data_IF_958016363594
#
_entry.id   IF_958016363594
#
_cell.length_a   1.000
_cell.length_b   1.000
_cell.length_c   1.000
_cell.angle_alpha   90.00
_cell.angle_beta   90.00
_cell.angle_gamma   90.00
#
_symmetry.space_group_name_H-M   'P 1'
#
loop_
_entity.id
_entity.type
_entity.pdbx_description
1 polymer ?
#
# COMPACT_ATOMS: atom_id res chain seq x y z
N UNK A 1 25.62 -17.40 3.28
CA UNK A 1 26.41 -16.51 3.37
C UNK A 1 27.36 -16.13 2.18
N UNK A 2 27.70 -17.17 1.46
CA UNK A 2 28.71 -16.35 0.08
C UNK A 2 27.25 -15.62 -0.96
N UNK A 3 25.96 -16.09 -0.90
CA UNK A 3 24.89 -15.20 -1.44
C UNK A 3 25.23 -13.74 -0.41
N UNK A 4 24.99 -13.54 0.48
CA UNK A 4 24.52 -11.98 0.75
C UNK A 4 25.69 -11.53 1.24
N UNK A 5 27.27 -11.89 0.77
CA UNK A 5 28.56 -11.07 0.64
C UNK A 5 28.38 -10.67 -1.15
N UNK A 6 27.70 -11.28 -1.94
CA UNK A 6 27.86 -11.06 -2.95
C UNK A 6 26.85 -9.99 -3.31
N UNK A 7 25.38 -10.06 -2.76
CA UNK A 7 24.74 -8.83 -2.53
C UNK A 7 25.43 -7.51 -1.68
N UNK A 8 25.84 -7.70 -0.84
CA UNK A 8 26.55 -6.97 0.07
C UNK A 8 27.74 -6.04 -0.95
N UNK A 9 28.61 -6.91 -1.59
CA UNK A 9 29.31 -6.30 -2.41
C UNK A 9 28.72 -5.35 -3.81
N UNK A 10 27.76 -6.07 -4.31
CA UNK A 10 27.22 -5.31 -5.59
C UNK A 10 26.57 -4.21 -5.02
N UNK A 11 25.82 -4.12 -4.05
CA UNK A 11 25.30 -2.73 -3.56
C UNK A 11 26.53 -1.79 -3.07
N UNK A 12 27.27 -2.00 -2.27
CA UNK A 12 28.70 -1.00 -1.94
C UNK A 12 28.88 -0.42 -3.39
N UNK A 13 28.96 -1.24 -4.39
CA UNK A 13 29.40 -0.67 -6.01
C UNK A 13 28.17 0.17 -6.35
N UNK A 14 26.87 -0.12 -6.29
CA UNK A 14 26.12 0.59 -6.70
C UNK A 14 25.78 1.94 -5.86
N UNK A 15 25.86 1.71 -4.67
CA UNK A 15 25.76 2.83 -3.98
C UNK A 15 24.66 3.84 -3.79
N UNK A 16 24.49 4.88 -4.02
CA UNK A 16 23.23 5.90 -3.97
C UNK A 16 22.62 6.37 -5.46
N UNK A 17 22.80 5.08 -6.10
CA UNK A 17 21.99 4.81 -7.47
C UNK A 17 21.20 3.32 -7.46
N UNK A 18 20.89 2.67 -5.74
CA UNK A 18 19.97 1.94 -4.99
C UNK A 18 18.42 2.02 -5.00
N UNK A 19 17.82 1.44 -5.50
CA UNK A 19 16.21 1.43 -5.47
C UNK A 19 15.92 0.65 -4.68
N UNK A 20 15.26 0.64 -3.63
CA UNK A 20 14.51 -0.56 -2.92
C UNK A 20 13.37 0.01 -2.34
N UNK A 21 12.15 -1.30 -2.85
CA UNK A 21 10.88 -1.40 -2.89
C UNK A 21 10.29 -2.46 -2.00
N UNK A 22 9.37 -1.86 -1.30
CA UNK A 22 9.12 -2.77 0.03
C UNK A 22 8.03 -3.33 0.15
N UNK A 23 7.38 -4.39 0.14
CA UNK A 23 6.03 -5.04 0.23
C UNK A 23 5.11 -4.12 1.32
N UNK A 24 3.90 -3.46 0.88
CA UNK A 24 3.01 -2.85 1.75
C UNK A 24 2.53 -3.48 3.03
N UNK A 25 2.96 -5.04 2.92
CA UNK A 25 2.89 -6.12 3.77
C UNK A 25 3.62 -6.69 4.75
N UNK A 26 4.97 -5.79 4.69
CA UNK A 26 6.18 -5.91 5.29
C UNK A 26 5.93 -5.69 6.74
N UNK A 27 6.86 -6.15 7.60
CA UNK A 27 6.78 -5.26 9.09
C UNK A 27 7.13 -4.35 9.09
N UNK A 28 7.06 -3.34 10.18
CA UNK A 28 7.73 -2.14 11.08
C UNK A 28 9.28 -1.95 10.66
N UNK A 29 9.77 -3.44 11.10
CA UNK A 29 10.75 -3.69 11.70
C UNK A 29 11.73 -3.94 10.27
N UNK A 30 10.89 -4.42 9.50
CA UNK A 30 11.59 -4.90 8.04
C UNK A 30 11.51 -3.27 7.03
N UNK A 31 10.62 -2.55 7.27
CA UNK A 31 11.09 -1.29 6.37
C UNK A 31 12.07 -0.33 7.26
N UNK A 32 11.95 -0.27 8.67
CA UNK A 32 12.81 0.45 9.11
C UNK A 32 14.05 -0.07 8.76
N UNK A 33 14.61 -1.48 8.93
CA UNK A 33 16.05 -1.62 8.14
C UNK A 33 16.38 -1.70 6.62
N UNK A 34 15.27 -1.50 6.15
CA UNK A 34 15.71 -1.32 4.74
C UNK A 34 15.66 0.26 4.63
N UNK A 35 15.38 1.43 5.53
CA UNK A 35 15.17 3.06 5.56
C UNK A 35 16.87 2.58 5.70
N UNK A 36 17.48 2.38 7.04
CA UNK A 36 18.60 2.55 7.66
C UNK A 36 19.28 1.70 6.80
N UNK A 37 19.60 0.52 6.20
CA UNK A 37 20.61 0.04 4.56
C UNK A 37 20.43 1.19 3.48
N UNK A 38 19.42 1.70 3.42
CA UNK A 38 19.29 2.49 2.08
C UNK A 38 19.84 3.61 2.65
N UNK A 39 20.32 4.55 3.79
CA UNK A 39 20.70 5.65 3.89
C UNK A 39 22.01 5.09 4.40
N UNK A 40 22.86 3.96 4.84
CA UNK A 40 23.87 3.91 4.71
C UNK A 40 24.59 3.88 3.23
N UNK A 41 23.80 3.25 2.26
CA UNK A 41 23.83 3.21 1.25
C UNK A 41 24.04 4.46 0.36
N UNK A 42 23.64 5.82 0.93
CA UNK A 42 23.62 7.30 0.65
C UNK A 42 22.30 7.64 -1.02
N UNK A 43 21.24 6.71 -0.69
CA UNK A 43 20.23 6.78 -1.59
C UNK A 43 18.69 7.05 -0.66
N UNK A 44 18.17 8.03 -1.48
CA UNK A 44 17.08 8.40 -0.86
C UNK A 44 15.53 7.70 -1.71
N UNK A 45 15.94 6.38 -2.59
CA UNK A 45 15.01 5.58 -3.21
C UNK A 45 14.73 4.38 -2.53
N UNK A 46 13.91 4.59 -2.13
CA UNK A 46 12.88 4.26 -0.87
C UNK A 46 11.48 4.28 -0.83
N UNK A 47 10.44 2.97 -1.18
CA UNK A 47 8.95 2.94 -1.74
C UNK A 47 8.51 2.04 -1.47
N UNK A 48 7.31 1.85 -0.88
CA UNK A 48 6.37 1.01 -0.38
C UNK A 48 4.83 1.43 -1.42
N UNK A 49 4.73 2.30 -1.76
CA UNK A 49 3.97 2.60 -2.05
C UNK A 49 3.34 2.01 -3.78
N UNK A 50 3.74 0.65 -3.80
CA UNK A 50 4.37 0.04 -5.48
C UNK A 50 2.86 -0.13 -6.07
N UNK A 51 1.75 0.30 -5.50
CA UNK A 51 0.60 -0.10 -6.18
C UNK A 51 0.01 1.60 -6.95
N UNK A 52 0.80 2.76 -6.43
CA UNK A 52 0.18 3.51 -6.84
C UNK A 52 0.85 3.79 -8.04
N UNK A 53 -0.42 4.73 -8.99
CA UNK A 53 0.27 5.02 -10.05
C UNK A 53 0.66 6.60 -10.32
N UNK A 54 -0.25 7.53 -9.62
CA UNK A 54 0.20 9.17 -9.55
C UNK A 54 0.66 9.77 -8.29
N UNK A 55 1.68 10.06 -8.40
CA UNK A 55 2.40 10.87 -7.55
C UNK A 55 2.45 12.47 -7.45
N UNK A 56 1.54 13.17 -8.27
CA UNK A 56 2.58 14.83 -8.68
C UNK A 56 1.55 15.39 -7.18
N UNK A 57 1.10 14.83 -6.59
CA UNK A 57 0.07 15.34 -5.05
C UNK A 57 1.00 14.87 -3.54
N UNK A 58 2.56 13.83 -4.05
CA UNK A 58 2.41 13.36 -2.99
C UNK A 58 3.29 13.96 -1.79
N UNK A 59 3.75 15.18 -2.04
CA UNK A 59 3.92 16.47 -1.23
C UNK A 59 2.83 16.74 0.05
N UNK A 60 1.86 16.54 -0.03
CA UNK A 60 0.90 16.73 0.87
C UNK A 60 0.01 15.12 1.18
N UNK A 61 0.99 13.61 0.80
CA UNK A 61 0.55 12.69 1.70
C UNK A 61 0.63 13.10 3.35
N UNK A 62 -0.31 12.55 4.00
CA UNK A 62 -0.01 12.48 5.88
C UNK A 62 1.53 12.13 6.06
N UNK A 63 1.68 12.18 7.30
CA UNK A 63 2.64 11.15 8.29
C UNK A 63 2.64 9.23 7.65
N UNK A 64 1.18 8.97 7.98
CA UNK A 64 1.02 8.03 7.59
C UNK A 64 -0.99 8.04 6.60
N UNK A 65 -1.22 6.67 5.80
CA UNK A 65 -2.32 6.48 5.17
C UNK A 65 -3.29 6.46 6.73
N UNK A 66 -4.48 7.70 6.93
CA UNK A 66 -5.24 8.03 8.36
C UNK A 66 -6.60 7.10 7.83
N UNK A 67 -7.28 6.95 8.61
CA UNK A 67 -8.84 6.71 8.11
C UNK A 67 -9.59 7.38 8.59
N UNK A 68 -9.36 8.40 9.17
CA UNK A 68 -10.45 9.66 9.64
C UNK A 68 -10.56 9.94 10.82
N UNK A 69 -10.29 8.75 11.65
CA UNK A 69 -11.46 8.24 13.48
C UNK A 69 -10.83 6.99 13.45
N UNK A 70 -11.00 6.70 14.47
CA UNK A 70 -11.35 5.61 15.17
C UNK A 70 -11.78 4.04 14.28
N UNK A 71 -11.30 3.02 13.93
CA UNK A 71 -12.30 1.80 13.12
C UNK A 71 -13.64 1.56 14.07
N UNK A 72 -13.39 1.80 15.40
CA UNK A 72 -14.69 1.44 16.17
C UNK A 72 -16.33 2.53 16.06
N UNK A 73 -15.11 3.75 15.52
CA UNK A 73 -16.13 5.15 15.43
C UNK A 73 -16.96 5.20 14.12
N UNK A 74 -16.78 4.44 13.13
CA UNK A 74 -17.49 3.99 12.04
C UNK A 74 -18.53 4.32 12.00
N UNK A 75 -18.79 3.29 12.89
CA UNK A 75 -20.09 3.10 13.57
C UNK A 75 -21.18 4.51 14.26
N UNK A 76 -20.51 5.59 14.70
CA UNK A 76 -21.40 6.59 15.07
C UNK A 76 -21.66 7.51 13.78
N UNK A 77 -21.28 7.66 12.33
CA UNK A 77 -21.18 8.74 11.28
C UNK A 77 -22.95 8.36 10.96
N UNK A 78 -22.96 9.76 10.80
CA UNK A 78 -24.68 9.38 9.95
C UNK A 78 -24.95 9.48 8.59
N UNK A 79 -23.58 9.65 7.90
CA UNK A 79 -23.42 9.40 6.60
C UNK A 79 -22.31 9.36 5.91
N UNK A 80 -22.38 8.58 5.11
CA UNK A 80 -20.91 7.55 5.18
C UNK A 80 -20.56 7.97 3.12
N UNK A 81 -20.07 8.13 2.66
CA UNK A 81 -19.49 8.04 0.95
C UNK A 81 -18.07 7.77 1.33
N UNK A 82 -18.10 6.63 0.26
CA UNK A 82 -16.91 5.63 -0.36
C UNK A 82 -16.43 5.62 -1.71
N UNK A 83 -15.21 6.31 -1.88
CA UNK A 83 -14.86 6.51 -3.02
C UNK A 83 -14.02 5.54 -3.67
N UNK A 84 -14.41 4.92 -4.67
CA UNK A 84 -13.11 3.78 -5.89
C UNK A 84 -12.48 2.71 -4.53
N UNK A 85 -13.23 1.77 -4.14
CA UNK A 85 -13.20 0.89 -2.81
C UNK A 85 -14.40 -0.03 -3.23
N UNK A 86 -13.60 -1.48 -3.01
CA UNK A 86 -14.84 -3.07 -2.93
C UNK A 86 -14.64 -2.94 -1.43
N UNK A 87 -14.97 -2.14 -0.62
CA UNK A 87 -14.61 -2.21 0.76
C UNK A 87 -14.69 -3.90 1.62
N UNK A 88 -15.35 -4.22 0.93
CA UNK A 88 -15.81 -5.81 1.20
C UNK A 88 -15.22 -6.66 1.26
N UNK A 89 -14.07 -6.35 0.15
CA UNK A 89 -13.09 -7.07 -0.79
C UNK A 89 -11.67 -6.83 0.32
N UNK A 90 -11.36 -5.11 0.02
CA UNK A 90 -10.24 -4.64 0.64
C UNK A 90 -10.32 -4.46 1.87
N UNK A 91 -11.19 -4.10 2.98
CA UNK A 91 -11.00 -4.17 4.30
C UNK A 91 -12.48 -4.49 4.93
N UNK A 92 -12.64 -6.22 5.43
CA UNK A 92 -13.75 -6.30 5.87
C UNK A 92 -14.61 -6.15 7.33
N UNK A 93 -13.71 -5.49 8.06
CA UNK A 93 -13.96 -4.90 9.32
C UNK A 93 -14.38 -3.72 9.13
N UNK A 94 -13.83 -2.91 8.29
CA UNK A 94 -14.35 -1.07 7.53
C UNK A 94 -15.55 -1.90 7.38
N UNK A 95 -15.99 -2.75 6.22
CA UNK A 95 -17.17 -2.73 5.94
C UNK A 95 -18.66 -2.97 6.33
N UNK A 96 -17.67 -4.06 7.65
CA UNK A 96 -18.60 -5.02 8.77
C UNK A 96 -19.09 -3.32 10.18
N UNK A 97 -17.78 -2.63 10.31
CA UNK A 97 -18.49 -1.36 10.80
C UNK A 97 -19.33 -0.17 10.09
N UNK A 98 -19.09 -0.11 8.53
CA UNK A 98 -20.38 0.48 7.47
C UNK A 98 -21.55 0.12 7.51
N UNK A 99 -21.63 -1.46 7.40
CA UNK A 99 -22.72 -2.13 7.84
C UNK A 99 -23.63 -1.93 8.87
N UNK A 100 -22.96 -1.74 9.96
CA UNK A 100 -23.75 -0.85 11.32
C UNK A 100 -23.87 -0.27 11.42
N UNK A 101 -23.20 1.08 10.99
CA UNK A 101 -23.66 2.18 10.86
C UNK A 101 -25.19 2.20 10.18
N UNK A 102 -25.24 2.12 8.57
CA UNK A 102 -26.08 1.68 7.64
C UNK A 102 -27.45 0.97 8.24
N UNK A 103 -27.14 -0.31 9.38
CA UNK A 103 -28.24 -0.96 9.63
C UNK A 103 -29.02 0.12 10.96
N UNK A 104 -28.12 0.95 11.52
CA UNK A 104 -28.53 2.18 12.40
C UNK A 104 -29.37 3.50 12.24
N UNK A 105 -29.30 3.23 10.53
CA UNK A 105 -29.91 4.47 9.69
C UNK A 105 -28.75 5.71 9.20
N UNK A 106 -27.64 5.11 9.10
CA UNK A 106 -26.72 6.06 8.48
C UNK A 106 -27.02 5.96 6.76
N UNK A 107 -27.03 6.66 6.41
CA UNK A 107 -26.80 7.31 4.92
C UNK A 107 -25.26 6.80 3.81
N UNK A 108 -25.39 5.22 3.52
CA UNK A 108 -24.22 4.87 2.79
C UNK A 108 -24.31 5.21 1.68
N UNK A 109 -23.24 5.79 1.02
CA UNK A 109 -23.09 5.65 -0.43
C UNK A 109 -21.75 5.58 -1.18
N UNK A 110 -21.48 5.03 -2.28
CA UNK A 110 -20.49 4.69 -3.09
C UNK A 110 -20.39 5.61 -4.47
N UNK A 111 -19.25 5.63 -5.11
CA UNK A 111 -18.79 6.06 -6.41
C UNK A 111 -17.57 5.27 -6.74
N UNK A 112 -17.87 4.33 -7.74
CA UNK A 112 -17.05 3.54 -8.35
C UNK A 112 -17.21 2.88 -9.58
N UNK A 113 -16.27 2.84 -10.90
CA UNK A 113 -17.12 2.61 -12.51
C UNK A 113 -17.80 1.41 -12.42
N UNK A 114 -17.19 0.61 -11.69
CA UNK A 114 -18.33 -0.87 -11.39
C UNK A 114 -19.19 -1.10 -10.02
N UNK A 115 -20.16 -1.79 -10.19
CA UNK A 115 -21.14 -1.27 -9.14
C UNK A 115 -20.16 -3.15 -8.61
N UNK A 116 -20.40 -2.62 -6.79
CA UNK A 116 -19.82 -3.78 -6.20
C UNK A 116 -21.45 -4.15 -5.12
N UNK A 117 -21.68 -5.13 -4.98
CA UNK A 117 -22.44 -5.98 -3.92
C UNK A 117 -22.34 -5.81 -2.46
N UNK A 118 -23.44 -5.21 -1.94
CA UNK A 118 -23.14 -4.96 -0.59
C UNK A 118 -24.21 -5.75 0.34
N UNK A 119 -24.40 -5.94 1.76
CA UNK A 119 -25.63 -7.04 2.36
C UNK A 119 -26.23 -6.17 3.23
N UNK A 120 -26.19 -4.51 3.04
CA UNK A 120 -26.78 -3.44 3.20
C UNK A 120 -27.55 -2.37 2.58
N UNK A 121 -28.06 -1.55 2.72
CA UNK A 121 -28.70 -0.48 2.02
C UNK A 121 -27.96 0.39 1.77
N UNK A 122 -27.78 0.73 0.41
CA UNK A 122 -27.42 1.20 0.29
C UNK A 122 -28.08 2.64 -0.81
N UNK A 123 -27.80 4.12 -0.26
CA UNK A 123 -28.58 5.26 -0.52
C UNK A 123 -28.16 5.43 -2.07
N UNK A 124 -27.15 5.45 -2.46
CA UNK A 124 -26.93 6.07 -3.73
C UNK A 124 -25.31 4.89 -3.94
N UNK A 125 -25.42 5.17 -5.47
CA UNK A 125 -24.83 4.24 -5.37
C UNK A 125 -24.68 5.00 -7.49
N UNK A 126 -23.80 5.82 -7.13
CA UNK A 126 -22.95 6.23 -8.71
C UNK A 126 -21.56 5.23 -9.21
N UNK A 127 -21.98 5.21 -10.44
CA UNK A 127 -21.04 4.23 -10.88
C UNK A 127 -21.48 4.31 -13.08
N UNK A 128 -21.42 3.41 -13.70
CA UNK A 128 -21.15 3.69 -15.07
C UNK A 128 -19.69 5.37 -15.64
N UNK A 129 -18.92 5.87 -15.34
CA UNK A 129 -18.26 6.57 -15.72
C UNK A 129 -16.52 6.78 -15.11
N UNK A 130 -15.36 7.53 -15.02
CA UNK A 130 -14.50 7.44 -14.61
C UNK A 130 -14.39 8.15 -13.21
N UNK A 131 -13.73 7.66 -12.41
CA UNK A 131 -13.93 8.11 -10.99
C UNK A 131 -13.94 9.39 -10.69
N UNK A 132 -12.82 10.16 -12.15
CA UNK A 132 -12.96 11.99 -12.00
C UNK A 132 -14.15 12.60 -12.60
N UNK A 133 -15.14 11.98 -13.68
CA UNK A 133 -16.04 12.54 -13.95
C UNK A 133 -17.15 12.21 -12.74
N UNK A 134 -17.25 10.83 -12.29
CA UNK A 134 -18.50 10.79 -11.29
C UNK A 134 -18.28 11.92 -9.98
N UNK A 135 -16.87 12.30 -9.59
CA UNK A 135 -16.85 13.46 -8.54
C UNK A 135 -17.22 14.67 -8.94
N UNK A 136 -16.54 15.12 -9.93
CA UNK A 136 -16.91 16.48 -10.36
C UNK A 136 -18.16 16.58 -11.19
N UNK A 137 -19.05 15.95 -11.40
CA UNK A 137 -20.39 16.01 -12.71
C UNK A 137 -21.89 16.15 -11.34
N UNK A 138 -22.49 15.81 -11.66
CA UNK A 138 -24.06 16.42 -10.98
C UNK A 138 -24.23 14.73 -10.68
N UNK A 139 -23.91 13.87 -10.63
CA UNK A 139 -24.19 12.67 -10.11
C UNK A 139 -23.83 12.34 -8.80
N UNK A 140 -22.78 13.33 -8.20
CA UNK A 140 -22.35 13.38 -6.84
C UNK A 140 -23.23 14.53 -5.68
N UNK A 141 -24.17 15.07 -6.51
CA UNK A 141 -24.40 16.40 -5.94
C UNK A 141 -25.22 15.88 -4.70
N UNK A 142 -26.44 14.67 -5.11
CA UNK A 142 -27.40 14.14 -3.77
C UNK A 142 -26.68 13.64 -2.86
N UNK A 143 -25.66 13.29 -2.93
CA UNK A 143 -24.27 12.29 -1.85
C UNK A 143 -23.98 13.58 -1.27
N UNK A 144 -23.24 15.00 -1.89
CA UNK A 144 -22.80 15.75 -1.43
C UNK A 144 -23.84 16.75 -0.18
N UNK A 145 -25.11 16.53 -0.50
CA UNK A 145 -26.33 17.40 0.48
C UNK A 145 -26.40 16.17 1.19
N UNK A 146 -26.38 15.02 1.51
CA UNK A 146 -26.18 14.03 2.44
C UNK A 146 -25.51 14.38 3.69
N UNK A 147 -24.32 14.25 3.09
CA UNK A 147 -23.04 14.64 4.06
C UNK A 147 -23.08 15.94 4.81
N UNK A 148 -23.75 16.81 3.95
CA UNK A 148 -23.49 18.23 4.52
C UNK A 148 -24.69 18.64 5.61
N UNK A 149 -25.75 17.87 5.38
CA UNK A 149 -27.06 17.29 6.24
C UNK A 149 -26.41 16.28 7.60
N UNK A 150 -25.69 16.04 7.50
CA UNK A 150 -25.14 14.91 8.90
C UNK A 150 -24.52 15.78 9.64
N UNK A 151 -24.75 15.34 10.93
CA UNK A 151 -23.78 15.95 12.32
C UNK A 151 -22.72 15.29 12.38
N UNK A 152 -22.29 14.29 11.46
CA UNK A 152 -21.39 12.90 11.67
C UNK A 152 -20.87 12.63 10.19
N UNK A 153 -20.26 13.42 9.43
CA UNK A 153 -20.06 12.91 7.99
C UNK A 153 -18.58 12.24 7.80
N UNK A 154 -18.45 11.42 6.54
CA UNK A 154 -17.15 10.67 6.83
C UNK A 154 -16.99 10.20 4.84
N UNK A 155 -16.12 10.77 4.38
CA UNK A 155 -15.78 10.62 3.12
C UNK A 155 -13.97 9.82 2.91
N UNK A 156 -14.19 8.31 2.62
CA UNK A 156 -13.11 7.28 2.72
C UNK A 156 -12.76 6.55 1.38
N UNK A 157 -11.37 7.22 1.42
CA UNK A 157 -10.99 6.65 -0.48
C UNK A 157 -10.30 5.68 -0.28
N UNK A 158 -10.86 4.79 -1.17
CA UNK A 158 -10.59 2.97 -1.15
C UNK A 158 -9.38 3.00 -2.01
N UNK A 159 -8.55 1.79 -1.98
CA UNK A 159 -7.47 1.40 -2.78
C UNK A 159 -7.74 1.38 -4.24
N UNK A 160 -8.25 0.95 -5.08
CA UNK A 160 -9.19 1.23 -6.02
C UNK A 160 -8.93 2.60 -6.33
N UNK A 161 -9.10 3.92 -6.19
CA UNK A 161 -8.94 5.33 -6.14
C UNK A 161 -7.67 5.61 -5.95
N UNK A 162 -6.75 4.86 -4.81
CA UNK A 162 -5.42 4.70 -4.76
C UNK A 162 -4.53 4.26 -6.10
N UNK A 163 -4.92 3.73 -6.77
CA UNK A 163 -4.21 3.07 -8.00
C UNK A 163 -5.06 3.89 -9.50
N UNK A 164 -5.69 4.14 -9.21
CA UNK A 164 -6.02 5.38 -10.13
C UNK A 164 -5.08 6.26 -11.15
N UNK A 165 -4.76 6.48 -12.48
CA UNK A 165 -4.04 6.97 -13.10
C UNK A 165 -3.83 8.46 -12.89
N UNK A 166 -5.17 8.98 -12.23
CA UNK A 166 -5.69 10.50 -12.10
C UNK A 166 -5.95 10.42 -10.41
N UNK A 167 -4.99 9.62 -9.39
CA UNK A 167 -5.34 9.80 -8.02
C UNK A 167 -5.26 10.93 -7.33
N UNK A 168 -4.27 11.79 -8.06
CA UNK A 168 -4.19 13.33 -7.69
C UNK A 168 -5.35 14.21 -7.37
N UNK A 169 -6.11 13.82 -8.30
CA UNK A 169 -7.20 14.42 -8.93
C UNK A 169 -8.60 13.86 -8.21
N UNK A 170 -8.74 12.98 -7.96
CA UNK A 170 -9.56 12.18 -7.64
C UNK A 170 -9.35 12.27 -6.26
N UNK A 171 -8.42 12.34 -5.46
CA UNK A 171 -7.89 13.00 -4.26
C UNK A 171 -8.49 14.54 -3.52
N UNK A 172 -8.40 15.25 -4.47
CA UNK A 172 -8.43 16.63 -4.78
C UNK A 172 -10.25 16.61 -4.34
N UNK A 173 -10.74 15.89 -5.59
CA UNK A 173 -12.10 16.26 -5.71
C UNK A 173 -12.66 15.43 -4.30
N UNK A 174 -12.72 14.40 -3.90
CA UNK A 174 -12.91 13.74 -2.13
C UNK A 174 -12.46 14.60 -1.49
N UNK A 175 -11.24 15.27 -1.24
CA UNK A 175 -10.88 16.57 -0.29
C UNK A 175 -11.93 18.11 -0.53
N UNK A 176 -12.30 18.22 -1.32
CA UNK A 176 -13.04 19.27 -1.89
C UNK A 176 -14.97 19.17 -1.27
N UNK A 177 -15.35 18.10 -1.23
CA UNK A 177 -16.67 17.07 -1.19
C UNK A 177 -16.53 17.21 0.60
N UNK A 178 -15.56 16.58 1.30
CA UNK A 178 -15.09 16.84 2.86
C UNK A 178 -15.31 17.71 3.12
N UNK A 179 -14.11 19.11 2.68
CA UNK A 179 -14.28 19.93 3.01
C UNK A 179 -15.22 21.05 3.12
N UNK A 180 -16.69 21.12 1.53
CA UNK A 180 -17.57 22.11 0.96
C UNK A 180 -18.77 21.08 2.40
N UNK A 181 -18.90 20.02 2.93
CA UNK A 181 -19.74 19.45 3.34
C UNK A 181 -19.73 19.35 4.88
N UNK A 182 -18.29 19.63 5.44
CA UNK A 182 -18.10 19.52 7.08
C UNK A 182 -17.41 18.17 7.60
N UNK A 183 -17.17 17.31 6.41
CA UNK A 183 -17.24 15.72 6.56
C UNK A 183 -15.20 15.58 6.89
N UNK A 184 -15.24 14.24 7.37
CA UNK A 184 -13.83 13.81 7.37
C UNK A 184 -13.20 13.02 6.68
N UNK A 185 -12.42 13.40 6.10
CA UNK A 185 -11.48 12.78 4.36
C UNK A 185 -10.41 11.30 5.45
N UNK A 186 -11.19 10.53 5.18
CA UNK A 186 -10.39 8.86 5.48
C UNK A 186 -9.82 8.25 4.13
N UNK A 187 -8.55 7.33 4.46
CA UNK A 187 -8.55 6.66 3.25
C UNK A 187 -7.64 5.09 3.96
N UNK A 188 -7.99 4.41 3.40
CA UNK A 188 -7.60 2.97 3.28
C UNK A 188 -6.36 3.18 2.34
N UNK A 189 -5.82 2.03 3.02
CA UNK A 189 -3.96 1.93 2.03
C UNK A 189 -4.14 0.11 1.90
N UNK A 190 -3.31 0.19 0.99
CA UNK A 190 -3.01 -1.01 0.66
C UNK A 190 -1.94 -1.96 1.53
N UNK A 191 -2.39 -3.28 1.47
CA UNK A 191 -1.60 -4.25 2.53
C UNK A 191 -1.32 -3.98 3.74
N UNK A 192 -1.18 -4.43 4.70
CA UNK A 192 -1.35 -4.52 5.99
C UNK A 192 -0.65 -3.38 6.59
N UNK A 193 0.05 -3.23 6.37
CA UNK A 193 0.91 -2.31 6.70
C UNK A 193 1.75 -0.89 6.67
N UNK A 194 0.98 -0.35 5.14
CA UNK A 194 1.52 0.98 4.80
C UNK A 194 1.24 2.01 5.42
N UNK A 195 0.60 1.94 6.78
CA UNK A 195 0.87 3.33 7.68
C UNK A 195 1.82 2.77 8.73
N UNK A 196 2.43 2.14 9.02
CA UNK A 196 3.89 1.41 9.91
C UNK A 196 5.05 1.83 9.00
N UNK A 197 5.12 1.34 7.54
CA UNK A 197 6.01 1.59 7.06
C UNK A 197 5.96 2.66 6.34
N UNK A 198 5.19 4.01 6.32
CA UNK A 198 5.20 5.42 6.22
C UNK A 198 6.37 6.06 7.66
N UNK A 199 5.96 5.33 8.35
CA UNK A 199 6.76 6.00 10.03
C UNK A 199 7.73 5.23 9.75
N UNK A 200 8.13 4.25 9.44
CA UNK A 200 9.29 3.74 9.49
C UNK A 200 10.35 4.58 8.56
N UNK A 201 9.86 5.42 8.01
CA UNK A 201 10.63 6.14 6.71
C UNK A 201 10.57 5.45 5.05
N UNK A 202 10.08 4.67 4.86
CA UNK A 202 10.00 3.57 3.68
C UNK A 202 9.37 4.55 2.42
N UNK A 203 9.74 5.32 2.44
CA UNK A 203 9.38 6.67 1.24
C UNK A 203 10.27 7.03 1.09
N UNK A 204 10.42 8.25 -0.50
CA UNK A 204 11.90 8.75 -1.10
C UNK A 204 11.74 9.75 0.17
N UNK A 205 12.84 10.30 0.15
CA UNK A 205 13.20 11.78 0.86
C UNK A 205 13.81 12.62 -0.65
N UNK A 206 14.60 13.41 -0.14
CA UNK A 206 15.19 14.75 -0.67
C UNK A 206 14.76 14.60 -2.47
N UNK A 207 15.62 14.29 -3.61
CA UNK A 207 15.16 13.79 -4.16
C UNK A 207 15.09 12.97 -5.16
N UNK A 208 14.76 11.91 -4.15
CA UNK A 208 14.55 10.15 -3.89
C UNK A 208 13.44 9.93 -5.01
N UNK A 209 13.34 8.59 -6.10
CA UNK A 209 12.37 8.27 -6.50
C UNK A 209 11.73 7.04 -6.22
N UNK A 210 9.74 7.91 -6.73
CA UNK A 210 8.98 6.77 -6.10
C UNK A 210 8.82 5.85 -6.50
N UNK A 211 8.11 4.74 -6.12
CA UNK A 211 7.86 3.51 -6.70
C UNK A 211 8.28 3.13 -8.24
N UNK A 212 7.41 3.71 -9.08
CA UNK A 212 6.86 3.82 -10.42
C UNK A 212 8.59 4.66 -10.81
N UNK A 213 9.12 5.58 -10.56
CA UNK A 213 10.05 6.08 -11.03
C UNK A 213 11.52 5.64 -10.80
N UNK A 214 11.66 4.68 -10.06
CA UNK A 214 12.50 3.67 -9.42
C UNK A 214 12.98 2.84 -11.02
N UNK A 215 11.76 2.44 -11.22
CA UNK A 215 11.55 1.51 -12.38
C UNK A 215 12.09 1.89 -14.14
N UNK A 216 11.77 3.31 -13.90
CA UNK A 216 11.58 3.77 -14.86
C UNK A 216 12.95 4.03 -15.13
N UNK A 217 13.76 4.91 -14.31
CA UNK A 217 15.00 5.66 -14.56
C UNK A 217 16.19 4.55 -13.80
N UNK A 218 17.38 5.14 -14.41
CA UNK A 218 18.57 4.59 -14.61
C UNK A 218 19.08 4.23 -13.42
N UNK A 219 18.90 3.08 -12.43
CA UNK A 219 19.32 2.57 -11.25
C UNK A 219 20.29 1.55 -11.58
N UNK A 220 21.27 1.54 -10.67
CA UNK A 220 21.91 0.39 -10.95
C UNK A 220 22.20 -0.93 -10.22
N UNK A 221 21.32 -0.37 -9.28
CA UNK A 221 20.39 -1.70 -8.32
C UNK A 221 19.29 -1.49 -8.14
N UNK A 222 18.13 -2.47 -7.49
CA UNK A 222 17.02 -2.64 -7.34
C UNK A 222 16.93 -3.74 -6.24
N UNK A 223 16.48 -3.53 -5.09
CA UNK A 223 16.12 -4.65 -4.29
C UNK A 223 14.68 -4.50 -3.73
N UNK A 224 14.36 -5.79 -4.06
CA UNK A 224 12.74 -6.11 -3.56
C UNK A 224 12.75 -6.79 -2.35
N UNK A 225 12.10 -5.93 -1.50
CA UNK A 225 11.29 -7.02 -0.52
C UNK A 225 10.00 -7.29 -0.11
N UNK A 226 10.02 -8.84 -0.50
CA UNK A 226 8.49 -9.48 -0.01
C UNK A 226 7.68 -9.07 -1.50
N UNK A 227 8.22 -8.77 -2.71
CA UNK A 227 7.62 -8.37 -3.70
C UNK A 227 7.99 -9.24 -4.62
N UNK A 228 6.83 -10.01 -5.64
CA UNK A 228 6.65 -10.35 -6.92
C UNK A 228 6.22 -9.69 -8.04
N UNK A 229 6.99 -9.44 -8.77
CA UNK A 229 7.50 -8.54 -9.94
C UNK A 229 6.03 -8.30 -10.86
N UNK A 230 5.32 -9.33 -11.31
CA UNK A 230 4.41 -9.37 -11.81
C UNK A 230 2.63 -9.28 -10.85
N UNK A 231 3.06 -9.92 -9.88
CA UNK A 231 1.94 -9.89 -9.00
C UNK A 231 1.29 -8.25 -8.17
N UNK A 232 2.39 -7.71 -7.68
CA UNK A 232 2.26 -6.85 -7.25
C UNK A 232 3.18 -5.27 -8.05
N UNK A 233 4.06 -5.36 -8.59
CA UNK A 233 4.06 -4.00 -8.79
C UNK A 233 3.41 -3.37 -9.93
N UNK A 234 2.26 -2.46 -9.65
CA UNK A 234 1.27 -2.18 -10.31
C UNK A 234 1.39 -0.54 -10.85
N UNK A 235 2.74 0.18 -10.05
CA UNK A 235 3.03 1.90 -10.13
C UNK A 235 3.52 1.55 -11.60
N UNK A 236 3.72 0.76 -12.29
CA UNK A 236 4.34 1.09 -13.72
C UNK A 236 3.86 0.06 -14.70
N UNK A 237 3.76 -0.12 -15.65
CA UNK A 237 4.23 -1.51 -16.98
C UNK A 237 5.59 -2.26 -17.56
N UNK A 238 5.01 -2.77 -18.14
CA UNK A 238 6.80 -4.03 -18.46
C UNK A 238 7.57 -3.76 -16.96
N UNK A 239 6.79 -4.29 -16.30
CA UNK A 239 7.78 -4.62 -15.11
C UNK A 239 9.31 -5.31 -15.43
N UNK A 240 8.93 -6.36 -15.87
CA UNK A 240 9.88 -7.57 -16.33
C UNK A 240 11.08 -6.76 -17.20
N UNK A 241 10.69 -5.99 -18.40
CA UNK A 241 11.79 -5.51 -19.17
C UNK A 241 12.46 -4.35 -18.13
N UNK A 242 12.11 -3.84 -17.28
CA UNK A 242 11.97 -2.11 -16.62
C UNK A 242 13.27 -2.69 -16.09
N UNK A 243 13.06 -3.76 -14.65
CA UNK A 243 13.88 -4.84 -14.00
C UNK A 243 15.33 -5.34 -14.82
N UNK A 244 15.22 -5.95 -15.78
CA UNK A 244 15.96 -6.74 -16.86
C UNK A 244 17.21 -5.53 -17.42
N UNK A 245 16.92 -4.38 -17.13
CA UNK A 245 17.59 -3.22 -17.68
C UNK A 245 18.39 -2.60 -16.77
N UNK A 246 18.33 -3.31 -15.13
CA UNK A 246 19.12 -2.96 -14.21
C UNK A 246 20.28 -3.89 -14.24
N UNK A 247 21.48 -3.11 -13.83
CA UNK A 247 22.82 -4.28 -13.72
C UNK A 247 22.48 -5.17 -12.39
N UNK A 248 21.70 -5.08 -11.70
CA UNK A 248 21.75 -6.14 -10.43
C UNK A 248 20.61 -5.72 -9.55
N UNK A 249 19.50 -6.75 -9.78
CA UNK A 249 17.93 -7.03 -9.48
C UNK A 249 18.13 -7.76 -8.06
N UNK A 250 18.17 -7.96 -7.07
CA UNK A 250 17.90 -8.56 -5.85
C UNK A 250 16.55 -8.77 -5.00
N UNK A 251 16.55 -9.89 -5.08
CA UNK A 251 14.72 -10.05 -4.37
C UNK A 251 14.94 -10.84 -2.92
N UNK A 252 14.33 -10.35 -1.55
CA UNK A 252 14.36 -11.27 -0.67
C UNK A 252 12.78 -11.58 -0.83
N UNK A 253 12.46 -12.93 -0.82
CA UNK A 253 11.20 -13.43 -1.53
C UNK A 253 10.78 -14.79 -0.34
N UNK A 254 9.62 -15.37 -0.22
CA UNK A 254 9.42 -16.57 0.82
C UNK A 254 8.95 -17.55 -0.47
N UNK A 255 9.37 -16.93 -2.08
CA UNK A 255 8.55 -17.88 -2.45
C UNK A 255 9.30 -17.78 -4.02
N UNK A 256 10.05 -18.83 -4.82
CA UNK A 256 10.33 -18.57 -6.28
C UNK A 256 9.80 -18.88 -7.23
N UNK A 257 9.07 -17.53 -7.88
CA UNK A 257 8.38 -17.23 -8.81
C UNK A 257 9.00 -17.63 -10.35
N UNK A 258 8.09 -17.52 -11.48
CA UNK A 258 8.66 -17.41 -12.63
C UNK A 258 9.29 -15.85 -13.11
N UNK A 259 8.33 -15.17 -12.98
CA UNK A 259 8.57 -13.58 -12.97
C UNK A 259 10.08 -12.79 -12.10
N UNK A 260 10.35 -14.05 -10.89
CA UNK A 260 11.67 -13.88 -9.82
C UNK A 260 12.82 -14.20 -10.56
N UNK A 261 12.91 -15.27 -11.03
CA UNK A 261 13.47 -15.94 -12.19
C UNK A 261 14.00 -15.27 -13.17
N UNK A 262 13.08 -14.95 -13.49
CA UNK A 262 13.06 -13.65 -15.50
C UNK A 262 14.00 -12.69 -15.03
N UNK A 263 13.46 -11.61 -13.50
CA UNK A 263 13.65 -10.60 -13.28
C UNK A 263 14.91 -10.38 -12.41
N UNK A 264 15.47 -11.07 -11.88
CA UNK A 264 16.46 -11.00 -10.33
C UNK A 264 17.46 -11.71 -10.59
N UNK A 265 18.67 -11.16 -10.09
CA UNK A 265 20.02 -11.77 -10.44
C UNK A 265 20.30 -12.81 -9.29
N UNK A 266 19.62 -12.33 -7.94
CA UNK A 266 20.10 -13.01 -6.84
C UNK A 266 18.17 -12.98 -5.76
N UNK A 267 18.17 -14.45 -5.67
CA UNK A 267 16.87 -14.79 -4.64
C UNK A 267 17.65 -15.17 -3.32
N UNK A 268 17.38 -14.05 -2.47
CA UNK A 268 17.43 -14.31 -1.09
C UNK A 268 16.24 -14.85 -0.44
N UNK A 269 16.16 -16.48 0.18
CA UNK A 269 15.26 -16.88 1.00
C UNK A 269 14.56 -16.28 1.99
N UNK A 270 13.34 -15.91 2.28
CA UNK A 270 12.91 -15.31 3.86
C UNK A 270 11.60 -15.88 3.82
N UNK A 271 11.23 -15.79 5.37
CA UNK A 271 10.09 -16.53 5.88
C UNK A 271 8.73 -15.69 5.38
N UNK A 272 7.43 -16.39 5.30
CA UNK A 272 6.23 -15.68 5.14
C UNK A 272 5.78 -14.79 6.31
N UNK A 273 5.04 -14.00 6.72
CA UNK A 273 4.42 -13.98 7.91
C UNK A 273 3.93 -14.42 9.10
N UNK A 274 3.78 -15.79 8.59
CA UNK A 274 3.81 -16.96 9.87
C UNK A 274 4.99 -17.02 10.74
N UNK A 275 6.19 -16.93 9.71
CA UNK A 275 7.38 -17.11 10.05
C UNK A 275 8.22 -16.71 10.38
N UNK A 276 7.87 -14.98 10.80
CA UNK A 276 8.06 -14.30 11.31
C UNK A 276 7.30 -13.48 12.42
N UNK A 277 8.73 -12.79 13.75
CA UNK A 277 7.61 -11.58 14.58
C UNK A 277 7.80 -10.66 13.79
N UNK A 278 6.93 -9.78 14.25
CA UNK A 278 6.94 -8.21 13.79
C UNK A 278 5.95 -7.33 14.37
N UNK A 279 6.07 -6.30 13.95
CA UNK A 279 4.46 -5.60 14.03
C UNK A 279 3.67 -4.70 12.91
N UNK A 280 2.91 -5.00 12.91
CA UNK A 280 1.74 -3.98 12.03
C UNK A 280 1.47 -2.48 12.70
N UNK A 281 1.23 -1.95 11.94
CA UNK A 281 0.20 -0.14 12.49
C UNK A 281 -1.13 -0.56 11.09
N UNK A 282 -1.95 -0.12 11.76
CA UNK A 282 -2.93 -0.19 11.03
C UNK A 282 -3.47 1.54 11.05
N UNK A 283 -4.46 1.56 10.17
CA UNK A 283 -5.09 3.50 9.87
C UNK A 283 -5.55 3.90 10.30
N UNK A 284 -5.30 3.50 11.67
CA UNK A 284 -6.21 4.51 12.94
C UNK A 284 -4.43 4.94 14.01
N UNK A 285 -3.74 4.48 13.48
CA UNK A 285 -2.44 4.50 14.45
C UNK A 285 -1.99 3.55 15.16
N UNK A 286 -2.69 2.19 15.41
CA UNK A 286 -2.17 1.54 16.74
C UNK A 286 -1.22 0.20 16.11
N UNK A 287 -0.26 0.38 16.88
CA UNK A 287 0.72 -0.83 16.66
C UNK A 287 0.34 -1.85 17.46
N UNK A 288 0.08 -3.23 16.23
CA UNK A 288 -0.28 -4.44 16.82
C UNK A 288 1.44 -5.47 16.23
N UNK A 289 1.96 -5.70 17.50
CA UNK A 289 3.16 -6.81 17.36
C UNK A 289 2.44 -8.27 17.51
N UNK A 290 3.17 -9.08 16.47
CA UNK A 290 2.78 -10.58 16.80
C UNK A 290 3.93 -11.27 16.61
N UNK A 291 3.84 -12.44 17.45
CA UNK A 291 5.16 -13.76 16.84
C UNK A 291 4.91 -14.90 15.70
N UNK A 292 5.91 -15.36 15.07
CA UNK A 292 5.80 -16.35 14.47
C UNK A 292 5.03 -17.81 15.00
N UNK A 293 4.36 -18.25 14.04
CA UNK A 293 3.85 -19.32 14.74
C UNK A 293 4.21 -20.64 14.12
N UNK A 294 5.85 -20.60 12.86
CA UNK A 294 6.17 -21.75 12.22
C UNK A 294 7.79 -21.28 12.12
N UNK A 295 8.45 -22.05 11.74
CA UNK A 295 10.03 -21.95 12.00
C UNK A 295 9.87 -21.52 10.65
N UNK A 296 10.90 -21.11 9.70
CA UNK A 296 11.23 -20.52 8.32
C UNK A 296 11.65 -22.12 7.57
N UNK A 297 11.11 -22.49 6.23
CA UNK A 297 11.73 -23.73 5.63
C UNK A 297 13.35 -23.47 5.27
N UNK A 298 13.99 -24.32 5.83
CA UNK A 298 15.11 -25.08 4.88
C UNK A 298 16.04 -23.68 4.95
N UNK A 299 16.69 -23.07 4.85
CA UNK A 299 17.58 -22.03 5.27
C UNK A 299 17.28 -20.55 4.92
N UNK A 300 15.80 -20.53 4.86
CA UNK A 300 15.21 -19.26 4.63
C UNK A 300 15.08 -18.69 6.19
N UNK A 301 15.22 -17.28 6.55
CA UNK A 301 15.07 -16.46 7.32
C UNK A 301 13.78 -15.55 8.02
N UNK A 302 13.43 -15.08 9.12
CA UNK A 302 12.89 -13.46 8.89
C UNK A 302 13.57 -12.70 8.12
N UNK A 303 12.88 -11.74 7.05
CA UNK A 303 13.72 -11.03 6.19
C UNK A 303 14.28 -9.82 7.45
N UNK A 304 13.97 -9.72 8.52
CA UNK A 304 14.47 -8.60 9.13
C UNK A 304 16.28 -9.01 9.66
N UNK A 305 16.16 -10.25 9.61
CA UNK A 305 16.95 -11.01 10.09
C UNK A 305 18.76 -10.93 8.85
N UNK A 306 17.51 -11.19 7.85
CA UNK A 306 18.44 -11.30 5.96
C UNK A 306 18.89 -9.52 6.45
N UNK A 307 18.36 -8.48 6.57
CA UNK A 307 18.54 -7.03 6.33
C UNK A 307 19.40 -6.92 7.53
N UNK A 308 19.50 -7.23 8.58
CA UNK A 308 20.36 -7.17 9.47
C UNK A 308 21.82 -7.75 9.24
N UNK A 309 21.53 -8.39 8.62
CA UNK A 309 23.09 -9.30 8.01
C UNK A 309 23.61 -8.48 6.91
N UNK A 310 22.56 -8.20 5.96
CA UNK A 310 22.96 -7.53 5.17
C UNK A 310 24.14 -6.20 5.55
N UNK A 311 23.08 -5.80 6.42
CA UNK A 311 22.90 -3.96 7.28
C UNK A 311 25.30 -4.11 7.82
N UNK A 312 25.33 -5.65 8.57
CA UNK A 312 26.88 -5.91 8.88
C UNK A 312 27.45 -5.96 8.14
N UNK A 313 27.20 -6.93 7.19
CA UNK A 313 27.92 -6.89 6.19
C UNK A 313 28.54 -5.80 4.84
N UNK A 314 28.09 -4.92 5.43
CA UNK A 314 27.89 -3.50 4.46
C UNK A 314 28.51 -2.67 5.26
N UNK A 315 28.72 -3.20 6.80
CA UNK A 315 29.41 -2.41 7.64
C UNK A 315 28.72 -0.78 8.31
N UNK A 316 27.87 -1.06 8.31
CA UNK A 316 26.42 -0.18 8.08
C UNK A 316 26.82 -0.03 10.40
N UNK A 317 26.27 1.41 10.79
CA UNK A 317 26.48 1.26 12.32
C UNK A 317 24.81 0.70 12.69
N UNK A 318 24.87 0.45 13.68
CA UNK A 318 23.08 0.00 14.54
C UNK A 318 22.35 -1.21 13.87
N UNK A 319 23.10 -2.06 13.51
CA UNK A 319 22.43 -3.34 12.65
C UNK A 319 23.01 -4.47 14.00
N UNK A 320 23.33 -4.47 15.12
CA UNK A 320 23.39 -5.36 16.45
C UNK A 320 22.42 -5.95 16.78
N UNK A 321 21.34 -5.39 16.72
CA UNK A 321 19.89 -5.88 16.78
C UNK A 321 19.39 -7.44 17.47
N UNK A 322 18.84 -8.03 18.26
CA UNK A 322 18.91 -9.55 18.74
C UNK A 322 17.22 -9.72 18.12
N UNK A 323 16.27 -8.94 18.98
CA UNK A 323 15.20 -9.14 18.34
C UNK A 323 14.19 -8.05 17.55
N UNK A 324 13.01 -8.21 17.28
CA UNK A 324 12.08 -7.85 16.53
C UNK A 324 11.67 -5.89 17.08
N UNK A 325 11.75 -6.44 18.58
CA UNK A 325 11.28 -5.53 19.94
C UNK A 325 12.28 -4.52 19.64
N UNK A 326 13.55 -4.76 19.76
CA UNK A 326 14.84 -4.13 19.84
C UNK A 326 14.96 -3.09 18.61
N UNK A 327 14.45 -3.66 17.17
CA UNK A 327 14.57 -2.79 15.87
C UNK A 327 12.67 -1.86 15.86
N UNK A 328 12.26 -2.49 16.77
CA UNK A 328 10.27 -1.83 17.07
C UNK A 328 10.79 -0.22 18.30
N UNK A 329 11.36 -1.56 18.94
CA UNK A 329 11.55 0.06 20.62
C UNK A 329 12.24 1.51 19.89
N UNK A 330 13.62 0.72 19.73
CA UNK A 330 14.00 2.13 18.59
C UNK A 330 13.51 2.69 17.86
N UNK A 331 12.87 2.64 16.43
CA UNK A 331 12.05 2.93 15.38
C UNK A 331 11.28 4.20 16.71
N UNK A 332 10.53 3.70 17.63
CA UNK A 332 9.36 4.16 18.30
C UNK A 332 9.86 5.59 19.22
N UNK A 333 11.08 5.02 20.12
CA UNK A 333 12.01 6.20 20.21
C UNK A 333 12.67 7.43 19.37
N UNK A 334 12.55 6.95 17.95
CA UNK A 334 13.22 7.92 17.14
C UNK A 334 12.00 8.90 16.73
N UNK A 335 10.81 8.49 16.60
CA UNK A 335 9.49 9.10 15.83
C UNK A 335 8.61 9.54 17.15
N UNK A 336 8.82 9.49 18.54
CA UNK A 336 8.20 10.51 19.32
C UNK A 336 6.97 10.06 18.99
N UNK A 337 6.06 11.20 19.58
CA UNK A 337 4.11 11.04 19.73
C UNK A 337 3.90 11.59 18.30
N UNK A 338 3.35 10.73 17.56
CA UNK A 338 2.78 11.18 16.68
C UNK A 338 1.37 11.24 16.89
N UNK A 339 0.56 12.36 15.79
CA UNK A 339 -0.93 12.76 15.69
C UNK A 339 -0.96 12.57 14.42
N UNK A 340 -1.95 11.87 14.63
CA UNK A 340 -2.54 11.81 12.89
C UNK A 340 -3.21 12.80 12.20
N UNK A 341 -2.86 12.97 11.05
CA UNK A 341 -2.83 14.15 10.36
C UNK A 341 -3.96 13.19 9.04
N UNK A 342 -4.88 14.38 8.72
CA UNK A 342 -5.72 13.91 6.85
C UNK A 342 -4.56 14.08 6.53
N UNK A 343 -5.05 14.29 4.46
CA UNK A 343 -4.86 15.15 3.68
C UNK A 343 -4.83 16.22 3.92
N UNK A 344 -3.56 16.57 2.99
CA UNK A 344 -3.50 18.77 3.66
C UNK A 344 -3.27 19.34 2.13
N UNK A 345 -3.64 18.67 1.06
CA UNK A 345 -3.82 18.95 -0.75
C UNK A 345 -4.65 19.73 -1.08
N UNK A 346 -4.75 20.08 -2.17
CA UNK A 346 -5.39 20.75 -2.72
C UNK A 346 -7.06 20.32 -2.78
N UNK A 347 -7.99 21.07 -2.47
CA UNK A 347 -9.55 20.27 -2.84
C UNK A 347 -9.77 21.26 -3.49
N UNK A 348 -9.61 21.40 -4.71
CA UNK A 348 -9.95 21.73 -6.08
C UNK A 348 -8.66 21.26 -7.13
N UNK A 349 -8.81 20.00 -8.11
CA UNK A 349 -7.82 20.03 -9.01
C UNK A 349 -7.44 20.73 -10.02
N UNK A 350 -6.34 21.41 -9.89
CA UNK A 350 -5.45 22.13 -11.03
C UNK A 350 -5.97 22.21 -12.42
N UNK A 351 -6.42 20.88 -12.96
CA UNK A 351 -7.38 20.72 -14.19
C UNK A 351 -7.87 19.38 -14.05
N UNK A 352 -9.31 19.29 -14.06
CA UNK A 352 -10.09 18.53 -14.83
C UNK A 352 -10.04 18.33 -15.88
N UNK A 353 -9.22 17.13 -16.97
CA UNK A 353 -9.50 16.80 -17.84
C UNK A 353 -9.94 15.41 -18.06
N UNK A 354 -11.14 15.59 -18.17
CA UNK A 354 -12.25 14.92 -18.33
C UNK A 354 -12.43 13.78 -19.47
N UNK A 355 -11.58 12.54 -19.56
CA UNK A 355 -11.60 11.53 -19.67
C UNK A 355 -11.30 10.65 -19.53
N UNK A 356 -11.69 10.24 -17.86
CA UNK A 356 -11.37 9.20 -17.62
C UNK A 356 -12.14 7.99 -17.90
N UNK A 357 -11.72 6.76 -18.92
CA UNK A 357 -12.63 5.51 -19.61
C UNK A 357 -13.31 4.74 -18.28
N UNK A 358 -14.25 4.45 -18.30
CA UNK A 358 -14.88 3.66 -17.77
C UNK A 358 -13.90 1.98 -17.88
N UNK A 359 -13.90 1.46 -16.48
CA UNK A 359 -12.75 0.06 -16.82
C UNK A 359 -11.46 0.59 -16.25
N UNK A 360 -11.13 1.65 -16.67
CA UNK A 360 -9.85 2.33 -16.10
C UNK A 360 -9.11 1.91 -14.85
N UNK A 361 -10.16 1.35 -13.90
CA UNK A 361 -9.91 1.11 -12.62
C UNK A 361 -9.08 -0.26 -12.31
N UNK A 362 -8.22 -0.26 -11.13
CA UNK A 362 -8.10 -1.55 -10.88
C UNK A 362 -8.28 -2.60 -9.65
N UNK A 363 -9.42 -2.80 -9.52
CA UNK A 363 -10.20 -3.83 -8.08
C UNK A 363 -9.51 -5.10 -8.44
N UNK A 364 -8.21 -5.10 -7.33
CA UNK A 364 -7.39 -6.77 -7.28
C UNK A 364 -7.79 -7.49 -6.30
N UNK A 365 -8.48 -8.72 -7.55
CA UNK A 365 -8.93 -10.08 -6.68
C UNK A 365 -8.24 -10.67 -5.23
N UNK A 366 -9.46 -10.62 -4.13
CA UNK A 366 -8.62 -10.50 -2.76
C UNK A 366 -7.76 -11.81 -2.61
N UNK A 367 -7.83 -12.84 -3.35
CA UNK A 367 -7.03 -14.37 -3.21
C UNK A 367 -5.94 -14.28 -4.25
N UNK A 368 -5.44 -13.08 -4.91
CA UNK A 368 -4.17 -12.25 -5.43
C UNK A 368 -3.15 -11.43 -5.14
N UNK A 369 -3.61 -11.20 -3.45
CA UNK A 369 -2.91 -10.00 -2.78
C UNK A 369 -1.86 -9.99 -2.20
N UNK A 370 -1.68 -11.38 -1.35
CA UNK A 370 -0.39 -11.72 -0.64
C UNK A 370 -0.05 -13.20 -1.66
N UNK A 371 1.32 -13.22 -1.31
CA UNK A 371 1.94 -14.36 -1.89
C UNK A 371 1.34 -15.80 -1.31
N UNK A 372 1.09 -15.85 0.14
CA UNK A 372 0.96 -16.89 0.37
C UNK A 372 -0.56 -17.49 0.13
N UNK A 373 -1.54 -16.49 0.12
CA UNK A 373 -3.02 -16.93 -0.62
C UNK A 373 -3.13 -17.46 -2.01
N UNK A 374 -1.88 -16.36 -2.73
CA UNK A 374 -1.73 -16.85 -4.33
C UNK A 374 -1.82 -18.29 -4.36
N UNK A 375 -0.77 -18.78 -3.40
CA UNK A 375 -1.06 -20.52 -3.59
C UNK A 375 -1.34 -21.32 -3.14
N UNK A 376 -2.64 -20.87 -1.92
CA UNK A 376 -3.68 -21.78 -1.50
C UNK A 376 -4.66 -22.41 -2.09
N UNK A 377 -4.59 -23.42 -2.61
CA UNK A 377 -5.32 -23.93 -3.57
C UNK A 377 -6.30 -23.96 -3.27
N UNK A 378 -7.11 -24.39 -1.98
CA UNK A 378 -8.46 -23.95 -1.77
C UNK A 378 -9.41 -22.79 -2.33
N UNK A 379 -8.50 -21.55 -2.05
CA UNK A 379 -8.48 -20.39 -1.87
C UNK A 379 -9.22 -19.95 -3.70
N UNK A 380 -7.94 -20.48 -4.60
CA UNK A 380 -7.93 -20.56 -5.61
C UNK A 380 -9.11 -21.15 -6.45
N UNK A 381 -10.03 -22.00 -5.92
CA UNK A 381 -10.80 -22.63 -6.71
C UNK A 381 -12.05 -22.08 -5.74
N UNK A 382 -12.34 -20.70 -5.18
CA UNK A 382 -13.61 -20.28 -5.53
C UNK A 382 -13.76 -19.69 -6.58
N UNK A 383 -15.37 -19.34 -6.52
CA UNK A 383 -15.97 -18.60 -7.50
C UNK A 383 -15.62 -17.05 -7.62
N UNK A 384 -15.15 -16.34 -6.52
CA UNK A 384 -14.22 -14.64 -7.17
C UNK A 384 -12.87 -14.92 -7.68
N UNK A 385 -12.33 -16.33 -6.76
CA UNK A 385 -10.87 -16.44 -7.74
C UNK A 385 -10.89 -16.94 -9.20
N UNK A 386 -11.85 -17.73 -9.73
CA UNK A 386 -11.81 -18.31 -11.53
C UNK A 386 -12.14 -17.45 -11.91
N UNK A 387 -13.36 -16.24 -11.69
CA UNK A 387 -13.88 -15.25 -12.49
C UNK A 387 -12.69 -13.96 -12.36
N UNK A 388 -11.85 -13.72 -11.34
CA UNK A 388 -10.84 -13.00 -11.82
C UNK A 388 -10.32 -13.70 -12.71
N UNK A 389 -9.52 -15.08 -12.66
CA UNK A 389 -8.42 -15.42 -13.35
C UNK A 389 -8.84 -15.25 -15.09
N UNK A 390 -10.56 -15.81 -15.21
CA UNK A 390 -11.37 -15.79 -16.48
C UNK A 390 -11.01 -14.11 -16.92
N UNK A 391 -11.47 -13.13 -16.05
CA UNK A 391 -10.90 -11.62 -16.91
C UNK A 391 -9.64 -11.30 -17.36
N UNK A 392 -8.93 -11.91 -16.48
CA UNK A 392 -7.31 -11.73 -16.92
C UNK A 392 -6.77 -12.23 -18.09
N UNK A 393 -7.41 -13.31 -18.65
CA UNK A 393 -7.22 -13.80 -19.66
C UNK A 393 -7.78 -13.26 -21.14
N UNK A 394 -8.53 -12.64 -21.22
CA UNK A 394 -9.67 -11.95 -22.23
C UNK A 394 -8.46 -10.41 -22.54
#
# INVERSE_FOLDING_TARGET
EEALEVVANRLKEAGGKTGVLVSPSSTVEEGHLARQLADHLGTDNVDHRIERRDFSDQAADPAFPWLGCDIADIEKYDAIFVVGSNVRREAPIIAHRIRKAALAGASVNFASSEPHEYYFDVDNYIHSAGLVELLSGDAVKPIAKKLEAADNALVLLGNIAGRHEAFSTVRALAAGIAESSGAVLGTLSPGANSAGLSLAGVLPTGNGLHAGAMLDEALDAVVLIGIEPDADLLATTDVAGKLSDKDTVVALTAFDSSSLRESADLLLPIGTWAETSGTYMNVEGRWQSFGGIANPVGQARPAWKVLRVLGNLLEAPGFEYLTTEDVRDELKSSLGDIEPEGYSGATKPAKVNGEDAPGAEIDRPIYSVDALVRRAAALQMTAAAQQAAAEDAD
#
